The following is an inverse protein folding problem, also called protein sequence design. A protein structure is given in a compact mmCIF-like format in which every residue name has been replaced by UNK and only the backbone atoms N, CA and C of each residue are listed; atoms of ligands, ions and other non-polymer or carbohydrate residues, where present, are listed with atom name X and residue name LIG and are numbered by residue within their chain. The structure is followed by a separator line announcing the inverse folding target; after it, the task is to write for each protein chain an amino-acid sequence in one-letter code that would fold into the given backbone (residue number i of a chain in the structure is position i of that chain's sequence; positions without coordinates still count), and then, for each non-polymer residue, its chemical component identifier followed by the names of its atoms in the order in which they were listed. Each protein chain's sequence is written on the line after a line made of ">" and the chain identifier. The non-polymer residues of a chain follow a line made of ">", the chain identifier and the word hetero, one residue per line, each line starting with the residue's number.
data_IF_307103403827
#
_entry.id   IF_307103403827
#
_cell.length_a   1.000
_cell.length_b   1.000
_cell.length_c   1.000
_cell.angle_alpha   90.00
_cell.angle_beta   90.00
_cell.angle_gamma   90.00
#
_symmetry.space_group_name_H-M   'P 1'
#
loop_
_entity.id
_entity.type
_entity.pdbx_description
1 polymer ?
#
# COMPACT_ATOMS: atom_id res chain seq x y z
N UNK A 1 -29.21 -19.78 1.29
CA UNK A 1 -27.28 -19.46 1.80
C UNK A 1 -26.30 -20.26 0.88
N UNK A 2 -26.59 -18.88 -0.17
CA UNK A 2 -25.49 -18.67 -1.04
C UNK A 2 -24.02 -18.60 -0.58
N UNK A 3 -22.97 -20.24 -1.01
CA UNK A 3 -21.55 -20.27 -1.03
C UNK A 3 -20.60 -18.75 -1.12
N UNK A 4 -20.04 -18.98 -0.18
CA UNK A 4 -18.76 -17.96 -0.17
C UNK A 4 -18.60 -16.88 -1.24
N UNK A 5 -18.46 -16.15 -2.26
CA UNK A 5 -18.09 -15.22 -3.18
C UNK A 5 -16.09 -15.86 -3.03
N UNK A 6 -15.33 -15.88 -3.06
CA UNK A 6 -13.97 -16.92 -3.93
C UNK A 6 -13.14 -16.69 -2.64
N UNK A 7 -11.99 -17.25 -2.18
CA UNK A 7 -11.78 -17.10 -0.35
C UNK A 7 -10.81 -16.53 -0.17
N UNK A 8 -10.31 -15.29 -1.13
CA UNK A 8 -9.09 -14.41 -0.87
C UNK A 8 -9.99 -12.87 -1.54
N UNK A 9 -11.13 -12.10 -1.29
CA UNK A 9 -11.54 -11.36 -0.94
C UNK A 9 -11.94 -10.61 0.32
N UNK A 10 -10.51 -10.00 0.39
CA UNK A 10 -9.90 -9.27 1.51
C UNK A 10 -11.20 -7.88 2.21
N UNK A 11 -11.45 -8.07 3.02
CA UNK A 11 -12.37 -6.89 3.40
C UNK A 11 -11.71 -5.71 4.05
N UNK A 12 -11.62 -4.58 3.07
CA UNK A 12 -10.97 -3.66 3.46
C UNK A 12 -11.83 -2.38 4.41
N UNK A 13 -13.37 -2.09 3.72
CA UNK A 13 -14.09 -1.17 4.87
C UNK A 13 -14.46 -2.53 5.86
N UNK A 14 -14.20 -2.42 6.80
CA UNK A 14 -14.56 -3.18 8.01
C UNK A 14 -16.79 -2.11 8.45
N UNK A 15 -16.11 -1.34 8.68
CA UNK A 15 -17.22 -0.65 8.74
C UNK A 15 -18.95 -0.66 8.28
N UNK A 16 -18.69 -1.10 6.70
CA UNK A 16 -19.28 -1.29 5.81
C UNK A 16 -19.65 -2.38 4.97
N UNK A 17 -18.30 -3.71 5.42
CA UNK A 17 -17.85 -4.72 4.78
C UNK A 17 -17.72 -4.74 3.21
N UNK A 18 -17.05 -3.90 2.81
CA UNK A 18 -16.71 -3.97 1.49
C UNK A 18 -15.02 -4.13 1.24
N UNK A 19 -15.34 -5.14 0.27
CA UNK A 19 -13.73 -5.68 -0.49
C UNK A 19 -13.16 -5.10 -1.11
N UNK A 20 -11.74 -4.76 -1.36
CA UNK A 20 -10.51 -4.51 -2.25
C UNK A 20 -11.32 -4.76 -3.62
N UNK A 21 -11.74 -5.96 -4.43
CA UNK A 21 -12.20 -6.26 -5.87
C UNK A 21 -13.47 -4.92 -5.99
N UNK A 22 -14.22 -4.65 -4.79
CA UNK A 22 -15.25 -3.75 -5.10
C UNK A 22 -14.54 -2.52 -5.13
N UNK A 23 -13.50 -2.30 -4.09
CA UNK A 23 -13.27 -0.34 -4.24
C UNK A 23 -12.51 -0.58 -5.31
N UNK A 24 -11.93 -1.09 -6.01
CA UNK A 24 -10.91 -1.08 -7.29
C UNK A 24 -11.56 -1.40 -8.16
N UNK A 25 -12.56 -1.97 -8.24
CA UNK A 25 -13.71 -2.10 -9.62
C UNK A 25 -14.05 -0.45 -9.76
N UNK A 26 -14.49 0.30 -8.66
CA UNK A 26 -15.55 1.11 -8.82
C UNK A 26 -14.50 2.45 -8.85
N UNK A 27 -13.01 2.92 -8.87
CA UNK A 27 -12.04 3.37 -8.67
C UNK A 27 -11.97 3.25 -10.52
N UNK A 28 -11.42 2.10 -10.82
CA UNK A 28 -11.54 1.78 -12.48
C UNK A 28 -12.57 2.08 -12.97
N UNK A 29 -13.26 1.57 -13.12
CA UNK A 29 -14.92 2.11 -13.77
C UNK A 29 -15.12 3.61 -13.92
N UNK A 30 -15.39 4.39 -12.66
CA UNK A 30 -15.95 5.52 -12.51
C UNK A 30 -14.48 6.58 -12.46
N UNK A 31 -12.99 6.04 -13.14
CA UNK A 31 -11.63 6.98 -13.00
C UNK A 31 -11.56 7.69 -11.67
N UNK A 32 -12.29 7.04 -10.58
CA UNK A 32 -12.06 7.93 -9.36
C UNK A 32 -10.94 8.45 -8.66
N UNK A 33 -10.78 9.51 -8.77
CA UNK A 33 -9.43 10.30 -8.09
C UNK A 33 -9.30 10.71 -6.57
N UNK A 34 -10.47 10.57 -5.46
CA UNK A 34 -10.74 10.64 -4.77
C UNK A 34 -11.52 10.75 -3.69
N UNK A 35 -10.88 9.74 -2.37
CA UNK A 35 -11.51 9.32 -1.53
C UNK A 35 -13.35 9.55 -1.27
N UNK A 36 -13.83 10.50 -1.06
CA UNK A 36 -15.36 11.30 -1.46
C UNK A 36 -15.83 10.76 -2.37
N UNK A 37 -15.12 10.20 -3.25
CA UNK A 37 -15.93 10.05 -4.75
C UNK A 37 -15.91 8.47 -4.44
N UNK A 38 -15.05 7.30 -4.07
CA UNK A 38 -15.19 5.95 -3.60
C UNK A 38 -15.92 6.27 -2.53
N UNK A 39 -16.61 7.14 -1.07
CA UNK A 39 -17.31 6.69 -0.40
C UNK A 39 -18.53 6.91 -1.20
N UNK A 40 -18.72 7.77 -2.09
CA UNK A 40 -19.98 8.25 -2.62
C UNK A 40 -20.84 6.93 -3.54
N UNK A 41 -19.88 6.31 -3.73
CA UNK A 41 -20.36 4.99 -4.65
C UNK A 41 -20.39 3.85 -4.00
N UNK A 42 -19.87 3.69 -2.83
CA UNK A 42 -19.38 2.28 -2.27
C UNK A 42 -19.59 2.17 -0.85
N UNK A 43 -19.60 3.62 -0.31
CA UNK A 43 -19.60 3.71 0.77
C UNK A 43 -18.41 3.78 1.78
N UNK A 44 -17.23 3.01 1.20
CA UNK A 44 -16.27 2.93 1.76
C UNK A 44 -15.47 4.08 1.88
N UNK A 45 -15.07 4.36 3.68
CA UNK A 45 -14.27 5.42 3.93
C UNK A 45 -15.20 6.52 4.76
N UNK A 46 -16.70 5.91 4.50
CA UNK A 46 -17.54 6.81 5.18
C UNK A 46 -17.80 6.96 6.92
N UNK A 47 -16.98 6.32 7.38
CA UNK A 47 -17.30 5.26 8.43
C UNK A 47 -16.26 5.83 9.83
N UNK A 48 -15.43 5.22 10.22
CA UNK A 48 -14.01 5.27 11.08
C UNK A 48 -12.97 5.66 10.68
N UNK A 49 -13.07 5.74 9.16
CA UNK A 49 -11.97 6.10 7.69
C UNK A 49 -10.85 5.57 8.64
N UNK A 50 -10.48 4.49 8.79
CA UNK A 50 -9.04 3.79 9.29
C UNK A 50 -8.95 2.80 7.86
N UNK A 51 -9.64 2.46 7.00
CA UNK A 51 -9.14 2.12 5.32
C UNK A 51 -8.75 3.25 4.69
N UNK A 52 -8.84 4.77 4.80
CA UNK A 52 -8.24 5.99 3.77
C UNK A 52 -7.08 5.70 3.22
N UNK A 53 -6.13 5.36 4.19
CA UNK A 53 -5.17 4.94 3.71
C UNK A 53 -4.75 3.84 2.72
N UNK A 54 -5.66 2.46 2.55
CA UNK A 54 -5.53 1.61 1.41
C UNK A 54 -6.55 2.55 0.44
N UNK A 55 -7.57 2.61 0.58
CA UNK A 55 -8.46 3.48 -0.67
C UNK A 55 -7.72 4.68 -1.29
N UNK A 56 -6.43 5.08 -0.56
CA UNK A 56 -5.69 6.41 -1.32
C UNK A 56 -4.47 5.39 -2.44
N UNK A 57 -4.07 4.49 -1.49
CA UNK A 57 -2.98 3.36 -2.42
C UNK A 57 -4.08 3.00 -3.44
N UNK A 58 -4.90 2.78 -3.22
CA UNK A 58 -5.72 1.97 -4.52
C UNK A 58 -6.17 2.84 -5.80
N UNK A 59 -6.37 4.47 -5.39
CA UNK A 59 -6.57 4.87 -6.43
C UNK A 59 -4.89 5.92 -6.89
N UNK A 60 -3.84 5.82 -6.32
CA UNK A 60 -2.84 6.11 -6.49
C UNK A 60 -1.94 5.36 -7.48
N UNK A 61 -2.22 4.12 -6.89
CA UNK A 61 -1.82 2.48 -8.26
C UNK A 61 -2.43 2.98 -9.55
N UNK A 62 -4.11 2.69 -9.51
CA UNK A 62 -4.82 3.09 -10.61
C UNK A 62 -4.30 4.47 -11.48
N UNK A 63 -3.62 5.46 -10.98
CA UNK A 63 -3.63 6.74 -11.68
C UNK A 63 -2.16 6.46 -12.07
N UNK A 64 -1.06 5.97 -11.47
CA UNK A 64 0.41 6.19 -11.56
C UNK A 64 1.04 4.77 -11.73
N UNK A 65 0.35 3.40 -12.99
CA UNK A 65 0.45 2.49 -13.31
C UNK A 65 1.80 2.63 -14.57
N UNK A 66 2.73 3.91 -14.56
CA UNK A 66 4.21 4.19 -15.42
C UNK A 66 5.47 4.28 -13.99
N UNK A 67 4.63 3.88 -12.52
CA UNK A 67 6.11 4.50 -11.68
C UNK A 67 6.13 3.05 -10.68
N UNK A 68 6.68 1.72 -10.52
CA UNK A 68 6.90 1.03 -9.78
C UNK A 68 6.75 1.51 -8.47
N UNK A 69 6.27 0.35 -7.47
CA UNK A 69 5.40 0.28 -6.56
C UNK A 69 6.57 0.84 -5.62
N UNK A 70 5.90 1.30 -4.37
CA UNK A 70 7.22 1.78 -3.15
C UNK A 70 7.79 -0.07 -2.51
N UNK A 71 8.87 0.15 -3.02
CA UNK A 71 9.09 -1.53 -2.03
C UNK A 71 9.47 -1.58 -1.12
N UNK A 72 8.79 -2.12 -0.18
CA UNK A 72 8.76 -2.90 0.57
C UNK A 72 10.14 -2.89 1.56
N UNK A 73 10.16 -1.94 2.46
CA UNK A 73 11.03 -1.25 3.60
C UNK A 73 12.04 -2.51 3.98
N UNK A 74 13.18 -2.87 3.27
CA UNK A 74 13.77 -3.80 3.27
C UNK A 74 14.58 -3.35 4.50
N UNK A 75 14.64 -4.14 5.55
CA UNK A 75 15.38 -3.35 6.82
C UNK A 75 16.31 -3.26 6.60
N UNK A 76 17.20 -2.16 7.08
CA UNK A 76 18.71 -1.93 7.63
C UNK A 76 19.16 -2.77 8.14
N UNK A 77 20.64 -3.55 7.90
CA UNK A 77 20.82 -3.93 8.92
C UNK A 77 23.05 -3.49 8.49
N UNK A 78 22.89 -2.43 9.84
CA UNK A 78 23.90 -1.96 9.47
C UNK A 78 25.47 -1.74 9.75
N UNK A 79 26.16 -1.64 8.50
CA UNK A 79 27.76 -1.83 8.19
C UNK A 79 28.13 -0.56 8.86
N UNK A 80 28.29 -0.54 10.20
CA UNK A 80 29.39 0.45 10.82
C UNK A 80 30.91 0.03 10.49
N UNK A 81 31.13 0.15 9.28
CA UNK A 81 32.67 0.27 9.24
C UNK A 81 33.46 1.61 9.58
N UNK A 82 33.91 1.65 11.04
CA UNK A 82 34.35 2.00 11.53
C UNK A 82 36.23 1.64 10.85
N UNK A 83 36.13 2.95 10.00
CA UNK A 83 37.41 2.87 9.13
C UNK A 83 38.85 3.34 9.91
N UNK A 84 39.58 2.36 10.88
CA UNK A 84 40.46 2.67 11.45
C UNK A 84 41.86 3.52 10.75
N UNK A 85 42.14 4.25 10.71
CA UNK A 85 43.70 4.93 10.62
C UNK A 85 44.68 4.33 10.71
N UNK A 86 44.74 2.99 11.04
CA UNK A 86 45.81 2.44 11.90
C UNK A 86 46.38 0.99 10.91
N UNK A 87 46.07 0.89 9.51
CA UNK A 87 46.05 -0.30 9.17
C UNK A 87 47.73 0.15 8.10
N UNK A 88 48.28 1.34 7.84
CA UNK A 88 49.33 1.74 6.78
C UNK A 88 50.67 2.05 7.55
N UNK A 89 50.97 1.36 8.98
CA UNK A 89 52.04 1.69 9.24
C UNK A 89 52.93 -0.06 9.97
N UNK A 90 52.79 -0.79 9.16
CA UNK A 90 53.61 -2.31 9.82
C UNK A 90 53.91 -3.13 8.58
N UNK A 91 53.93 -2.43 7.26
CA UNK A 91 55.11 -3.53 6.23
C UNK A 91 55.71 -2.47 5.42
N UNK A 92 56.42 -2.18 5.85
CA UNK A 92 58.00 -1.51 4.87
C UNK A 92 59.10 -1.12 6.10
N UNK A 93 59.85 -1.96 7.03
CA UNK A 93 61.24 -2.23 7.17
C UNK A 93 61.76 -3.68 8.06
#
# INVERSE_FOLDING_TARGET
>A
MDPPSSPDEEIICQCFQVSDETIRGHIKEGNLREIEKVTEVCGAGGGCQSCHMLIQLFIDQHHNSGKSQPSKPEKSDGSVKKRGIFSKMFSRF
#
